data_IF_595645383347
#
_entry.id   IF_595645383347
#
_cell.length_a   1.000
_cell.length_b   1.000
_cell.length_c   1.000
_cell.angle_alpha   90.00
_cell.angle_beta   90.00
_cell.angle_gamma   90.00
#
_symmetry.space_group_name_H-M   'P 1'
#
loop_
_entity.id
_entity.type
_entity.pdbx_description
1 polymer ?
#
# COMPACT_ATOMS: atom_id res chain seq x y z
N UNK A 1 -8.15 -2.86 9.76
CA UNK A 1 -7.56 -3.06 11.22
C UNK A 1 -7.32 -1.18 11.62
N UNK A 2 -7.46 -1.64 13.09
CA UNK A 2 -7.25 -0.04 14.09
C UNK A 2 -5.72 0.33 13.22
N UNK A 3 -5.39 1.79 13.68
CA UNK A 3 -3.64 1.73 14.02
C UNK A 3 -2.89 1.25 14.96
N UNK A 4 -3.46 1.09 15.59
CA UNK A 4 -2.67 0.23 16.85
C UNK A 4 -2.20 -1.09 16.60
N UNK A 5 -3.32 -2.03 16.37
CA UNK A 5 -2.99 -3.45 14.91
C UNK A 5 -2.20 -3.09 14.13
N UNK A 6 -2.25 -2.32 13.13
CA UNK A 6 -1.38 -1.93 12.17
C UNK A 6 -0.05 -1.80 12.59
N UNK A 7 0.08 -0.69 13.74
CA UNK A 7 1.45 -0.99 13.99
C UNK A 7 2.11 -2.46 14.60
N UNK A 8 1.39 -2.98 14.97
CA UNK A 8 1.72 -4.17 15.92
C UNK A 8 1.98 -5.29 14.92
N UNK A 9 1.55 -5.12 13.59
CA UNK A 9 0.84 -6.29 12.70
C UNK A 9 2.45 -5.97 11.71
N UNK A 10 3.04 -4.56 11.35
CA UNK A 10 3.69 -4.19 10.24
C UNK A 10 4.87 -4.04 10.90
N UNK A 11 5.19 -3.83 12.22
CA UNK A 11 6.48 -3.65 12.86
C UNK A 11 7.28 -2.41 12.94
N UNK A 12 6.19 -1.23 12.46
CA UNK A 12 6.81 0.13 11.69
C UNK A 12 6.27 1.23 13.40
N UNK A 13 7.02 2.30 13.17
CA UNK A 13 7.04 3.01 14.45
C UNK A 13 5.73 4.29 14.33
N UNK A 14 5.61 4.65 15.43
CA UNK A 14 4.27 5.75 15.03
C UNK A 14 4.85 6.60 14.07
N UNK A 15 5.93 7.40 13.85
CA UNK A 15 6.30 8.33 13.27
C UNK A 15 6.61 7.91 11.78
N UNK A 16 7.37 7.11 11.66
CA UNK A 16 7.54 6.25 10.29
C UNK A 16 5.98 6.26 9.63
N UNK A 17 5.18 5.68 10.22
CA UNK A 17 3.85 5.93 9.49
C UNK A 17 2.98 7.14 9.54
N UNK A 18 3.25 8.24 10.07
CA UNK A 18 2.80 9.02 9.92
C UNK A 18 3.32 9.91 8.74
N UNK A 19 4.93 10.08 8.77
CA UNK A 19 5.13 10.30 7.21
C UNK A 19 4.94 9.02 6.27
N UNK A 20 4.71 8.23 5.85
CA UNK A 20 4.02 7.48 5.28
C UNK A 20 2.88 7.67 4.81
N UNK A 21 1.69 8.14 5.55
CA UNK A 21 0.56 8.87 5.63
C UNK A 21 0.82 10.37 5.02
N UNK A 22 1.62 10.91 5.22
CA UNK A 22 2.07 12.12 4.74
C UNK A 22 1.98 12.07 3.47
N UNK A 23 2.93 11.43 2.96
CA UNK A 23 3.73 11.16 1.73
C UNK A 23 2.54 10.48 0.87
N UNK A 24 1.52 9.98 1.04
CA UNK A 24 0.64 9.03 0.30
C UNK A 24 0.62 7.84 0.15
N UNK A 25 2.21 7.15 0.65
CA UNK A 25 2.59 5.58 0.41
C UNK A 25 1.51 4.60 1.02
N UNK A 26 0.83 5.07 2.37
CA UNK A 26 -0.24 4.17 2.99
C UNK A 26 -1.47 5.35 2.70
N UNK A 27 -2.78 5.06 1.88
CA UNK A 27 -3.66 5.29 2.26
C UNK A 27 -5.08 4.13 2.87
N UNK A 28 -5.04 4.30 3.74
CA UNK A 28 -5.86 3.64 4.16
C UNK A 28 -7.22 4.37 4.10
N UNK A 29 -8.51 3.80 4.73
CA UNK A 29 -9.66 4.11 4.39
C UNK A 29 -9.86 4.83 5.43
N UNK A 30 -10.83 5.83 5.06
CA UNK A 30 -11.34 7.21 5.98
C UNK A 30 -12.65 6.31 6.86
N UNK A 31 -13.03 6.08 8.07
CA UNK A 31 -14.05 5.74 8.66
C UNK A 31 -14.43 6.85 9.92
N UNK A 32 -15.56 6.36 10.56
CA UNK A 32 -16.33 7.34 11.93
C UNK A 32 -15.41 7.59 12.90
N UNK A 33 -14.85 6.11 12.97
CA UNK A 33 -13.97 5.69 14.04
C UNK A 33 -12.61 6.81 14.15
N UNK A 34 -12.32 6.46 12.72
CA UNK A 34 -10.60 7.11 12.17
C UNK A 34 -10.27 6.40 11.08
N UNK A 35 -8.74 6.12 10.96
CA UNK A 35 -7.92 5.31 9.75
C UNK A 35 -8.51 4.09 10.00
N UNK A 36 -9.10 2.82 8.83
CA UNK A 36 -8.94 1.54 8.86
C UNK A 36 -7.68 1.48 8.14
N UNK A 37 -6.75 0.30 7.99
CA UNK A 37 -5.98 -0.49 7.36
C UNK A 37 -6.42 -1.73 7.01
N UNK A 38 -6.78 -2.33 5.20
CA UNK A 38 -6.26 -3.24 5.13
C UNK A 38 -5.37 -4.05 4.97
N UNK A 39 -5.44 -5.44 4.72
CA UNK A 39 -4.34 -6.17 4.11
C UNK A 39 -3.20 -5.52 3.42
N UNK A 40 -3.98 -4.78 2.05
CA UNK A 40 -3.14 -4.03 1.22
C UNK A 40 -2.45 -3.18 1.71
N UNK A 41 -2.70 -2.39 2.59
CA UNK A 41 -1.64 -1.07 3.71
C UNK A 41 -0.91 -1.71 3.93
N UNK A 42 -0.54 -3.09 5.00
CA UNK A 42 -0.39 -3.87 5.27
C UNK A 42 0.91 -4.84 4.70
N UNK A 43 0.27 -5.35 3.35
CA UNK A 43 1.50 -5.62 2.42
C UNK A 43 2.64 -4.33 2.14
N UNK A 44 1.64 -3.36 1.48
CA UNK A 44 2.45 -2.34 1.16
C UNK A 44 3.38 -1.80 2.01
N UNK A 45 2.89 -2.00 3.34
CA UNK A 45 3.90 -1.16 4.49
C UNK A 45 5.64 -2.67 4.65
N UNK A 46 5.39 -3.30 4.03
CA UNK A 46 6.20 -4.63 3.60
C UNK A 46 7.26 -4.40 2.80
N UNK A 47 6.15 -3.87 1.72
CA UNK A 47 6.92 -3.72 0.62
C UNK A 47 8.33 -2.43 0.73
N UNK A 48 7.62 -1.69 1.29
CA UNK A 48 8.41 -0.25 1.52
C UNK A 48 9.36 -0.53 2.34
N UNK A 49 9.15 -1.05 3.43
CA UNK A 49 10.29 -1.80 4.24
C UNK A 49 11.46 -2.50 3.99
N UNK A 50 11.25 -3.45 2.77
CA UNK A 50 12.15 -4.09 1.73
C UNK A 50 12.75 -3.35 0.90
N UNK A 51 12.32 -2.35 0.06
CA UNK A 51 12.68 -1.38 -0.77
C UNK A 51 14.01 -0.24 0.46
N UNK A 52 12.85 -0.01 1.41
CA UNK A 52 14.41 0.84 2.50
C UNK A 52 15.40 0.08 2.71
N UNK A 53 15.28 -1.03 3.78
CA UNK A 53 16.09 -1.43 4.73
C UNK A 53 16.87 -2.38 3.47
N UNK A 54 16.11 -3.32 2.70
CA UNK A 54 17.42 -4.67 2.05
C UNK A 54 17.63 -3.90 0.30
N UNK A 55 17.39 -3.08 0.02
CA UNK A 55 17.61 -2.29 -1.41
C UNK A 55 17.88 -1.05 -1.25
N UNK A 56 18.00 -0.21 -0.56
CA UNK A 56 18.88 1.56 -0.27
C UNK A 56 17.40 2.05 -0.92
N UNK A 57 16.89 2.14 -1.47
CA UNK A 57 16.10 2.74 -2.31
C UNK A 57 15.60 3.88 -1.18
N UNK A 58 15.80 5.08 -1.79
CA UNK A 58 15.85 6.62 -1.01
C UNK A 58 13.97 6.67 -1.58
N UNK A 59 13.96 7.65 -0.82
CA UNK A 59 12.46 8.20 -0.86
C UNK A 59 11.68 8.62 -1.52
N UNK A 60 12.13 9.36 -2.34
CA UNK A 60 12.18 9.69 -4.13
C UNK A 60 11.52 8.53 -4.85
N UNK A 61 12.92 7.35 -4.75
CA UNK A 61 12.71 5.80 -5.91
C UNK A 61 11.20 5.35 -4.96
N UNK A 62 11.25 4.89 -3.64
CA UNK A 62 10.02 4.54 -3.27
C UNK A 62 8.82 5.31 -3.66
N UNK A 63 8.59 6.58 -3.75
CA UNK A 63 7.20 7.25 -4.36
C UNK A 63 7.52 6.60 -5.82
N UNK A 64 8.16 6.82 -6.75
CA UNK A 64 8.04 6.01 -8.63
C UNK A 64 7.86 4.56 -8.75
N UNK A 65 8.51 4.03 -7.55
CA UNK A 65 8.21 2.30 -7.28
C UNK A 65 7.02 2.07 -7.19
N UNK A 66 6.26 2.52 -6.23
CA UNK A 66 4.81 2.37 -5.71
C UNK A 66 4.08 2.77 -6.80
N UNK A 67 3.74 4.23 -6.97
CA UNK A 67 3.39 4.23 -8.59
C UNK A 67 3.21 3.46 -9.89
N UNK A 68 4.56 2.95 -10.19
CA UNK A 68 4.93 1.79 -10.86
C UNK A 68 3.76 0.48 -10.44
N UNK A 69 4.15 0.15 -9.08
CA UNK A 69 3.56 -1.41 -8.80
C UNK A 69 1.98 -1.01 -8.80
N UNK A 70 1.16 0.26 -8.66
CA UNK A 70 0.08 0.93 -8.76
C UNK A 70 -1.00 0.50 -9.85
N UNK A 71 0.17 1.04 -10.98
CA UNK A 71 0.03 0.77 -12.37
C UNK A 71 -0.19 -0.51 -12.97
N UNK A 72 0.50 -1.33 -12.33
CA UNK A 72 0.58 -2.77 -12.80
C UNK A 72 -0.55 -3.64 -12.04
N UNK A 73 -0.97 -2.91 -10.70
CA UNK A 73 -2.22 -3.63 -10.09
C UNK A 73 -3.29 -2.73 -11.04
N UNK A 74 -3.53 -1.69 -11.51
CA UNK A 74 -4.19 -1.06 -12.15
C UNK A 74 -4.50 -1.77 -13.61
N UNK A 75 -3.80 -2.02 -14.48
CA UNK A 75 -3.48 -3.12 -15.73
C UNK A 75 -4.21 -4.18 -15.26
N UNK A 76 -3.65 -4.91 -14.39
CA UNK A 76 -4.15 -6.57 -14.62
C UNK A 76 -5.44 -6.40 -13.93
N UNK A 77 -6.04 -5.49 -13.12
CA UNK A 77 -7.55 -5.06 -13.02
C UNK A 77 -8.34 -5.33 -14.24
N UNK A 78 -7.85 -4.21 -15.32
CA UNK A 78 -8.79 -4.16 -16.52
C UNK A 78 -8.89 -5.18 -17.11
N UNK A 79 -7.49 -5.72 -17.16
CA UNK A 79 -7.08 -7.42 -17.72
C UNK A 79 -8.55 -8.58 -17.54
N UNK A 80 -8.54 -8.38 -16.34
CA UNK A 80 -9.22 -9.36 -15.27
C UNK A 80 -10.84 -9.38 -15.73
N UNK A 81 -11.41 -8.09 -15.23
CA UNK A 81 -12.29 -7.35 -15.86
C UNK A 81 -12.55 -7.89 -17.49
N UNK A 82 -12.13 -7.57 -18.23
CA UNK A 82 -12.19 -8.05 -19.85
C UNK A 82 -12.21 -9.08 -19.89
N UNK A 83 -11.72 -10.22 -19.25
CA UNK A 83 -11.12 -11.68 -19.02
C UNK A 83 -12.65 -11.89 -19.17
N UNK A 84 -13.34 -11.47 -18.14
CA UNK A 84 -14.84 -11.97 -17.44
C UNK A 84 -15.85 -11.32 -18.23
N UNK A 85 -15.50 -10.50 -18.61
CA UNK A 85 -17.17 -9.97 -20.02
C UNK A 85 -16.76 -10.95 -21.17
N UNK A 86 -15.93 -11.11 -21.73
CA UNK A 86 -15.70 -12.45 -22.78
C UNK A 86 -16.19 -13.83 -22.57
N UNK A 87 -15.97 -14.39 -20.90
CA UNK A 87 -16.44 -15.41 -20.60
C UNK A 87 -17.61 -15.20 -19.81
N UNK A 88 -18.38 -14.11 -19.83
CA UNK A 88 -19.85 -13.78 -19.41
C UNK A 88 -20.76 -13.53 -20.82
N UNK A 89 -20.24 -14.09 -21.83
CA UNK A 89 -20.85 -13.91 -23.35
C UNK A 89 -20.64 -15.25 -23.35
#
# INVERSE_FOLDING_TARGET
MTKQEFLSSSGIQVQVLELWLEQRWLVPEEAEAGLLFGEIELARAHLIRQLKDDLGANDAGIDVILHLVDQVHGLRRVLTELRDEIKGR
#
